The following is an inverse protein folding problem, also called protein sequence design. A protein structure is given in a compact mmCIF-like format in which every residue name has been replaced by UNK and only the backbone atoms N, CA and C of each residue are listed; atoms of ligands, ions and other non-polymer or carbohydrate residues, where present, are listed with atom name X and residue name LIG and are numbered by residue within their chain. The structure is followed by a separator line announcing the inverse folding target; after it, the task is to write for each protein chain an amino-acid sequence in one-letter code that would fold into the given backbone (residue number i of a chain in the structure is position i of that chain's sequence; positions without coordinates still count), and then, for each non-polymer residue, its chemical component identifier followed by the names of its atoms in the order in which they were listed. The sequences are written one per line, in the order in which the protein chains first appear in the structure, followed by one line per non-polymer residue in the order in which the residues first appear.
data_IF_687954051709
#
_entry.id   IF_687954051709
#
_cell.length_a   1.000
_cell.length_b   1.000
_cell.length_c   1.000
_cell.angle_alpha   90.00
_cell.angle_beta   90.00
_cell.angle_gamma   90.00
#
_symmetry.space_group_name_H-M   'P 1'
#
loop_
_entity.id
_entity.type
_entity.pdbx_description
1 polymer ?
#
# COMPACT_ATOMS: atom_id res chain seq x y z
N UNK A 1 20.72 31.18 48.56
CA UNK A 1 19.65 32.24 49.31
C UNK A 1 18.62 31.90 48.26
N UNK A 2 17.61 31.48 48.97
CA UNK A 2 16.24 32.12 49.19
C UNK A 2 15.18 32.27 48.09
N UNK A 3 14.05 32.02 47.97
CA UNK A 3 13.20 31.36 48.42
C UNK A 3 11.65 31.32 47.02
N UNK A 4 11.23 30.10 47.48
CA UNK A 4 9.85 30.07 47.56
C UNK A 4 8.62 30.94 47.03
N UNK A 5 7.68 30.56 46.38
CA UNK A 5 6.28 30.48 46.23
C UNK A 5 5.35 29.90 45.53
N UNK A 6 4.43 28.79 46.19
CA UNK A 6 3.53 27.94 45.42
C UNK A 6 2.69 28.94 46.50
N UNK A 7 1.35 29.13 44.89
CA UNK A 7 0.02 29.69 45.70
C UNK A 7 -1.11 28.07 44.62
N UNK A 8 -1.26 27.21 45.80
CA UNK A 8 -2.51 27.02 45.44
C UNK A 8 -3.72 27.50 45.86
N UNK A 9 -4.80 27.54 44.65
CA UNK A 9 -6.45 27.99 44.74
C UNK A 9 -6.97 26.63 44.14
N UNK A 10 -7.85 25.64 45.38
CA UNK A 10 -8.82 25.22 45.32
C UNK A 10 -9.82 25.82 45.35
N UNK A 11 -11.38 25.19 45.49
CA UNK A 11 -12.77 24.98 45.47
C UNK A 11 -13.26 24.68 44.50
N UNK A 12 -14.39 24.23 44.42
CA UNK A 12 -15.64 23.05 45.11
C UNK A 12 -16.56 23.38 44.60
N UNK A 13 -17.69 22.37 44.15
CA UNK A 13 -18.77 22.02 44.22
C UNK A 13 -19.88 23.09 44.35
N UNK A 14 -21.23 22.53 43.65
CA UNK A 14 -22.26 22.56 44.18
C UNK A 14 -23.54 21.49 43.42
N UNK A 15 -24.17 20.40 43.99
CA UNK A 15 -25.01 19.20 43.49
C UNK A 15 -26.38 20.09 43.94
N UNK A 16 -27.20 20.21 43.46
CA UNK A 16 -28.30 20.22 43.60
C UNK A 16 -29.46 19.12 43.54
N UNK A 17 -29.72 17.78 43.98
CA UNK A 17 -30.99 17.20 43.39
C UNK A 17 -32.19 17.76 44.50
N UNK A 18 -32.83 17.75 44.09
CA UNK A 18 -34.41 17.09 44.32
C UNK A 18 -35.62 17.36 43.18
N UNK A 19 -36.30 16.33 42.93
CA UNK A 19 -37.44 15.44 43.48
C UNK A 19 -39.13 15.60 44.01
N UNK A 20 -39.50 15.11 43.28
CA UNK A 20 -40.95 15.26 43.63
C UNK A 20 -42.31 15.63 42.48
N UNK A 21 -43.18 15.57 41.83
CA UNK A 21 -43.53 13.88 42.22
C UNK A 21 -45.26 14.29 41.88
N UNK A 22 -46.03 13.48 41.55
CA UNK A 22 -47.34 13.92 40.94
C UNK A 22 -48.26 12.76 39.99
N UNK A 23 -48.98 11.60 40.16
CA UNK A 23 -50.03 11.24 39.66
C UNK A 23 -51.21 11.76 38.91
N UNK A 24 -51.56 10.75 37.86
CA UNK A 24 -52.52 11.49 36.93
C UNK A 24 -52.89 10.30 35.81
N UNK A 25 -53.30 10.07 36.17
CA UNK A 25 -53.89 8.25 35.01
C UNK A 25 -55.17 9.21 34.15
N UNK A 26 -55.92 9.42 32.61
CA UNK A 26 -56.80 9.01 32.30
C UNK A 26 -56.72 8.76 30.40
N UNK A 27 -56.79 7.34 30.47
CA UNK A 27 -57.66 7.29 29.16
C UNK A 27 -57.42 7.65 27.54
N UNK A 28 -57.22 7.05 26.98
CA UNK A 28 -57.67 6.45 25.64
C UNK A 28 -58.48 7.53 24.86
N UNK A 29 -57.78 7.94 23.29
CA UNK A 29 -58.39 7.44 22.46
C UNK A 29 -57.58 7.65 21.21
N UNK A 30 -57.62 6.52 20.54
CA UNK A 30 -57.32 5.77 18.89
C UNK A 30 -57.60 6.85 17.42
N UNK A 31 -56.73 7.31 16.79
CA UNK A 31 -56.53 7.49 15.66
C UNK A 31 -55.52 6.88 15.06
N UNK A 32 -56.22 6.23 13.72
CA UNK A 32 -55.20 5.38 12.95
C UNK A 32 -55.26 6.26 11.63
N UNK A 33 -53.40 6.46 11.45
CA UNK A 33 -53.27 7.08 9.77
C UNK A 33 -52.16 6.71 9.15
N UNK A 34 -52.20 6.10 8.22
CA UNK A 34 -51.86 4.96 7.24
C UNK A 34 -50.30 5.48 7.19
N UNK A 35 -49.60 4.09 7.33
CA UNK A 35 -47.92 3.91 7.20
C UNK A 35 -48.00 3.92 5.66
N UNK A 36 -47.33 5.03 4.84
CA UNK A 36 -46.73 5.24 3.76
C UNK A 36 -45.38 3.84 3.52
N UNK A 37 -45.78 2.75 2.71
CA UNK A 37 -44.93 1.93 3.02
C UNK A 37 -43.87 2.24 1.65
N UNK A 38 -42.46 2.48 2.15
CA UNK A 38 -41.94 2.87 1.18
C UNK A 38 -41.07 1.63 1.48
N UNK A 39 -40.67 0.46 0.57
CA UNK A 39 -40.08 -0.37 -0.18
C UNK A 39 -38.88 0.02 -0.06
N UNK A 40 -38.10 0.06 0.60
CA UNK A 40 -36.33 -0.43 0.22
C UNK A 40 -36.01 -1.49 -0.01
N UNK A 41 -35.82 -1.47 -1.54
CA UNK A 41 -34.95 -2.55 -2.22
C UNK A 41 -33.44 -2.54 -1.89
N UNK A 42 -33.42 -3.94 -0.80
CA UNK A 42 -32.21 -3.88 -0.83
C UNK A 42 -31.85 -4.36 -1.58
N UNK A 43 -30.69 -4.20 -2.53
CA UNK A 43 -30.02 -5.27 -3.30
C UNK A 43 -29.33 -6.46 -2.89
N UNK A 44 -29.56 -7.71 -3.60
CA UNK A 44 -29.44 -9.33 -3.27
C UNK A 44 -28.14 -9.17 -2.77
N UNK A 45 -28.36 -9.76 -1.56
CA UNK A 45 -26.72 -10.09 -0.62
C UNK A 45 -26.62 -11.73 -1.14
N UNK A 46 -25.61 -11.63 -1.84
CA UNK A 46 -25.27 -13.14 -2.21
C UNK A 46 -24.88 -13.32 -1.47
N UNK A 47 -25.94 -14.63 -1.04
CA UNK A 47 -25.71 -15.55 0.18
C UNK A 47 -24.70 -17.19 -0.06
N UNK A 48 -23.57 -16.31 -0.63
CA UNK A 48 -22.51 -17.35 -0.38
C UNK A 48 -22.25 -17.78 0.87
N UNK A 49 -22.46 -18.38 1.51
CA UNK A 49 -22.21 -19.36 2.94
C UNK A 49 -20.70 -20.01 2.67
N UNK A 50 -19.61 -19.34 2.09
CA UNK A 50 -18.64 -19.72 1.97
C UNK A 50 -17.72 -20.28 3.21
N UNK A 51 -17.05 -21.50 3.72
CA UNK A 51 -16.60 -21.69 4.86
C UNK A 51 -15.57 -20.87 5.16
N UNK A 52 -14.73 -20.00 3.96
CA UNK A 52 -12.96 -19.64 4.15
C UNK A 52 -13.86 -17.86 3.87
N UNK A 53 -13.02 -17.08 4.42
CA UNK A 53 -13.00 -15.69 3.78
C UNK A 53 -11.75 -15.20 4.11
N UNK A 54 -11.47 -14.80 2.47
CA UNK A 54 -10.17 -13.84 3.08
C UNK A 54 -10.17 -12.62 2.64
N UNK A 55 -9.82 -11.24 3.54
CA UNK A 55 -10.28 -9.66 3.02
C UNK A 55 -8.34 -9.79 2.62
N UNK A 56 -8.66 -8.82 0.89
CA UNK A 56 -7.51 -8.52 0.77
C UNK A 56 -7.65 -6.81 0.61
N UNK A 57 -6.84 -6.18 1.39
CA UNK A 57 -6.59 -4.66 1.42
C UNK A 57 -5.56 -4.04 0.53
N UNK A 58 -5.44 -3.09 -0.42
CA UNK A 58 -4.87 -1.86 -1.48
C UNK A 58 -4.56 -0.80 -0.63
N UNK A 59 -3.64 0.06 -0.61
CA UNK A 59 -3.50 1.75 -0.80
C UNK A 59 -4.15 2.42 -1.65
N UNK A 60 -4.39 1.69 -2.89
CA UNK A 60 -4.69 1.87 -4.16
C UNK A 60 -6.43 2.63 -4.74
N UNK A 61 -6.59 3.19 -5.27
CA UNK A 61 -8.11 3.24 -5.39
C UNK A 61 -8.45 1.80 -6.26
N UNK A 62 -10.38 2.31 -6.07
CA UNK A 62 -10.66 1.54 -7.48
C UNK A 62 -10.76 1.69 -8.66
N UNK A 63 -9.87 2.44 -9.28
CA UNK A 63 -9.81 2.96 -10.46
C UNK A 63 -8.31 2.29 -10.77
N UNK A 64 -7.29 2.37 -9.93
CA UNK A 64 -6.15 1.48 -10.21
C UNK A 64 -6.27 -0.14 -10.74
N UNK A 65 -5.32 0.09 -12.16
CA UNK A 65 -5.34 -1.24 -12.78
C UNK A 65 -4.81 -2.65 -11.82
N UNK A 66 -4.40 -2.64 -10.67
CA UNK A 66 -4.33 -3.75 -9.61
C UNK A 66 -5.45 -4.12 -8.54
N UNK A 67 -6.16 -2.77 -8.43
CA UNK A 67 -7.53 -3.22 -7.66
C UNK A 67 -8.43 -3.90 -8.46
N UNK A 68 -8.56 -3.71 -10.21
CA UNK A 68 -9.90 -4.04 -11.20
C UNK A 68 -8.88 -5.62 -11.29
N UNK A 69 -7.73 -5.79 -11.34
CA UNK A 69 -7.42 -7.17 -11.05
C UNK A 69 -7.80 -7.61 -10.32
N UNK A 70 -7.72 -7.30 -8.76
CA UNK A 70 -8.00 -8.41 -7.53
C UNK A 70 -9.48 -8.63 -7.87
N UNK A 71 -10.48 -7.59 -8.26
CA UNK A 71 -11.74 -7.39 -8.01
C UNK A 71 -12.15 -8.61 -9.54
N UNK A 72 -11.53 -8.23 -10.40
CA UNK A 72 -11.92 -8.69 -11.81
C UNK A 72 -11.46 -10.22 -12.38
N UNK A 73 -10.33 -10.89 -11.69
CA UNK A 73 -9.42 -12.02 -11.87
C UNK A 73 -9.23 -12.54 -10.95
N UNK A 74 -8.62 -12.58 -9.80
CA UNK A 74 -8.66 -12.29 -8.18
C UNK A 74 -9.86 -13.29 -7.91
N UNK A 75 -10.53 -12.61 -7.26
CA UNK A 75 -11.66 -12.36 -6.80
C UNK A 75 -12.71 -13.41 -7.25
N UNK A 76 -13.09 -13.28 -8.51
CA UNK A 76 -13.99 -13.96 -9.38
C UNK A 76 -13.13 -15.22 -10.15
N UNK A 77 -11.99 -15.28 -10.17
CA UNK A 77 -11.42 -16.86 -10.62
C UNK A 77 -11.32 -17.93 -9.10
N UNK A 78 -11.06 -17.32 -7.59
CA UNK A 78 -11.17 -18.33 -6.86
C UNK A 78 -12.67 -18.29 -6.35
N UNK A 79 -13.34 -17.36 -6.76
CA UNK A 79 -14.84 -17.90 -5.62
C UNK A 79 -15.69 -19.10 -7.09
N UNK A 80 -14.83 -18.59 -8.44
CA UNK A 80 -15.67 -19.46 -9.46
C UNK A 80 -15.03 -21.31 -9.14
N UNK A 81 -13.64 -21.15 -9.11
CA UNK A 81 -13.23 -22.51 -8.86
C UNK A 81 -13.31 -23.46 -7.71
N UNK A 82 -13.82 -22.30 -6.02
CA UNK A 82 -14.39 -22.89 -5.23
C UNK A 82 -15.55 -23.13 -5.05
N UNK A 83 -16.51 -22.78 -5.98
CA UNK A 83 -17.65 -22.96 -5.87
C UNK A 83 -18.32 -22.42 -4.88
N UNK A 84 -17.40 -21.19 -4.51
CA UNK A 84 -18.35 -20.51 -3.38
C UNK A 84 -17.88 -20.44 -1.89
N UNK A 85 -17.06 -21.65 -2.18
CA UNK A 85 -16.18 -21.84 -0.27
C UNK A 85 -15.07 -21.17 0.26
N UNK A 86 -14.77 -20.56 -0.96
CA UNK A 86 -13.57 -19.11 -0.32
C UNK A 86 -14.05 -18.07 -0.87
N UNK A 87 -14.28 -17.45 -0.16
CA UNK A 87 -15.09 -15.92 -0.65
C UNK A 87 -14.13 -14.80 -0.32
N UNK A 88 -13.91 -14.07 -1.62
CA UNK A 88 -12.66 -12.64 -1.58
C UNK A 88 -13.69 -11.53 -1.53
N UNK A 89 -12.85 -10.80 -0.38
CA UNK A 89 -13.69 -9.44 -0.30
C UNK A 89 -12.53 -8.52 -0.25
N UNK A 90 -12.15 -7.85 -1.16
CA UNK A 90 -11.15 -6.89 -1.80
C UNK A 90 -11.37 -5.33 -1.54
N UNK A 91 -10.54 -4.30 -0.25
CA UNK A 91 -11.05 -3.12 -0.20
C UNK A 91 -9.69 -2.26 -0.43
N UNK A 92 -10.21 -0.97 -1.10
CA UNK A 92 -9.36 0.08 -1.51
C UNK A 92 -9.02 0.87 -0.84
N UNK A 93 -8.07 1.61 -0.82
CA UNK A 93 -7.65 3.37 -0.14
C UNK A 93 -7.20 2.94 0.98
N UNK A 94 -6.54 1.78 1.54
CA UNK A 94 -6.34 1.33 2.78
C UNK A 94 -7.46 1.37 4.08
N UNK A 95 -8.32 0.63 3.39
CA UNK A 95 -10.04 0.46 4.44
C UNK A 95 -9.76 -0.68 5.67
N UNK A 96 -8.98 -1.21 5.60
CA UNK A 96 -8.76 -1.96 6.57
C UNK A 96 -6.69 -1.63 7.34
N UNK A 97 -6.40 -0.74 7.38
CA UNK A 97 -5.75 0.10 8.01
C UNK A 97 -4.39 0.18 6.93
N UNK A 98 -3.71 0.63 7.30
CA UNK A 98 -1.90 1.00 6.14
C UNK A 98 -1.68 -0.53 6.14
N UNK A 99 -0.83 -0.70 4.44
CA UNK A 99 0.10 -1.90 4.67
C UNK A 99 0.18 -2.22 6.06
N UNK A 100 1.17 -1.98 7.03
CA UNK A 100 2.01 -2.55 8.21
C UNK A 100 0.77 -2.89 9.16
N UNK A 101 -0.39 -2.48 9.59
CA UNK A 101 -1.55 -2.96 10.03
C UNK A 101 -2.11 -4.49 9.60
N UNK A 102 -2.50 -4.08 8.03
CA UNK A 102 -2.72 -5.69 7.54
C UNK A 102 -1.63 -6.16 7.62
N UNK A 103 -0.13 -6.30 7.29
CA UNK A 103 0.54 -6.98 7.86
C UNK A 103 0.81 -7.88 9.40
N UNK A 104 0.15 -7.09 10.01
CA UNK A 104 0.71 -7.37 11.58
C UNK A 104 -0.64 -8.40 11.87
N UNK A 105 -2.10 -7.71 10.96
CA UNK A 105 -3.04 -8.64 10.96
C UNK A 105 -2.94 -10.22 10.84
N UNK A 106 -2.24 -10.07 9.50
CA UNK A 106 -1.73 -11.24 8.80
C UNK A 106 -0.87 -12.48 9.65
N UNK A 107 -0.08 -11.80 10.44
CA UNK A 107 0.86 -12.25 11.48
C UNK A 107 0.14 -13.33 12.35
N UNK A 108 -0.92 -12.38 13.03
CA UNK A 108 -1.63 -12.84 14.24
C UNK A 108 -3.07 -14.19 13.65
N UNK A 109 -2.98 -14.20 12.33
CA UNK A 109 -3.65 -15.50 11.55
C UNK A 109 -4.72 -14.80 11.75
N UNK A 110 -5.27 -13.66 11.31
CA UNK A 110 -6.31 -13.16 10.81
C UNK A 110 -6.68 -13.12 9.26
N UNK A 111 -7.76 -13.82 8.72
CA UNK A 111 -8.11 -14.16 7.78
C UNK A 111 -7.73 -13.21 6.42
N UNK A 112 -6.87 -12.47 6.27
CA UNK A 112 -6.19 -11.10 5.92
C UNK A 112 -5.33 -11.49 4.89
N UNK A 113 -5.34 -10.32 3.83
CA UNK A 113 -4.01 -10.41 3.11
C UNK A 113 -4.09 -8.90 2.41
N UNK A 114 -2.33 -8.48 1.93
CA UNK A 114 -2.19 -7.39 1.62
C UNK A 114 -1.47 -7.30 -0.04
N UNK A 115 -1.85 -6.22 -0.58
CA UNK A 115 -0.52 -5.86 -1.71
C UNK A 115 0.30 -5.00 -0.86
N UNK A 116 1.67 -5.78 -1.09
CA UNK A 116 2.83 -4.97 -0.66
C UNK A 116 3.85 -5.19 -1.54
N UNK A 117 5.47 -4.78 -0.86
CA UNK A 117 6.23 -4.90 -1.51
C UNK A 117 7.73 -5.77 -0.39
N UNK A 118 8.64 -5.45 -1.59
CA UNK A 118 10.06 -6.45 -0.91
C UNK A 118 10.30 -5.64 0.46
N UNK A 119 10.25 -4.19 0.28
CA UNK A 119 11.15 -3.15 0.80
C UNK A 119 10.14 -3.37 2.41
N UNK A 120 8.71 -3.25 2.45
CA UNK A 120 8.29 -3.80 3.87
C UNK A 120 8.19 -4.78 4.63
N UNK A 121 8.45 -5.79 3.41
CA UNK A 121 8.75 -7.09 3.99
C UNK A 121 10.02 -7.39 4.61
N UNK A 122 10.64 -6.56 4.30
CA UNK A 122 12.53 -6.30 4.95
C UNK A 122 12.62 -5.90 6.67
N UNK A 123 11.29 -5.65 6.76
CA UNK A 123 11.14 -5.43 8.06
C UNK A 123 10.92 -6.86 8.87
N UNK A 124 10.11 -8.15 8.50
CA UNK A 124 10.54 -9.29 8.54
C UNK A 124 11.98 -10.20 8.14
N UNK A 125 11.96 -10.14 6.92
CA UNK A 125 12.94 -10.78 6.15
C UNK A 125 14.03 -9.75 5.93
N UNK A 126 15.04 -9.29 6.52
CA UNK A 126 15.93 -8.16 5.85
C UNK A 126 16.48 -7.99 4.63
N UNK A 127 16.58 -9.52 4.00
CA UNK A 127 16.83 -9.45 2.67
C UNK A 127 16.36 -9.59 1.20
N UNK A 128 15.30 -9.71 1.64
CA UNK A 128 13.97 -9.28 0.81
C UNK A 128 14.19 -8.04 -0.02
N UNK A 129 14.56 -7.10 1.06
CA UNK A 129 14.46 -5.29 0.64
C UNK A 129 15.64 -5.46 -0.69
N UNK A 130 16.69 -6.01 -0.39
CA UNK A 130 17.47 -5.56 -2.05
C UNK A 130 16.74 -6.17 -3.25
N UNK A 131 15.94 -6.54 -3.36
CA UNK A 131 14.87 -6.93 -4.49
C UNK A 131 13.85 -5.16 -5.09
N UNK A 132 13.92 -4.86 -3.77
CA UNK A 132 13.41 -2.93 -3.78
C UNK A 132 14.97 -1.91 -3.79
N UNK A 133 15.87 -2.52 -3.96
CA UNK A 133 16.93 -1.81 -4.16
C UNK A 133 16.95 -0.48 -5.10
N UNK A 134 17.60 0.52 -5.11
CA UNK A 134 17.47 1.18 -6.23
C UNK A 134 18.23 0.53 -7.37
N UNK A 135 17.78 0.86 -8.82
CA UNK A 135 18.32 0.27 -9.77
C UNK A 135 18.93 -0.88 -9.58
N UNK A 136 18.38 -1.69 -9.18
CA UNK A 136 18.44 -3.70 -9.20
C UNK A 136 18.00 -3.75 -10.48
N UNK A 137 16.74 -3.38 -11.41
CA UNK A 137 16.52 -3.56 -12.15
C UNK A 137 15.81 -2.04 -13.39
N UNK A 138 16.47 -2.48 -14.43
CA UNK A 138 16.52 -1.42 -15.46
C UNK A 138 14.85 -1.56 -16.48
N UNK A 139 14.24 -2.72 -16.37
CA UNK A 139 13.42 -2.76 -16.84
C UNK A 139 12.10 -3.98 -16.44
N UNK A 140 10.94 -4.13 -16.57
CA UNK A 140 9.60 -4.72 -15.91
C UNK A 140 10.19 -5.96 -16.05
N UNK A 141 10.82 -6.79 -17.25
CA UNK A 141 11.38 -8.31 -17.71
C UNK A 141 12.51 -8.44 -16.67
N UNK A 142 13.73 -7.65 -16.17
CA UNK A 142 14.04 -7.58 -15.40
C UNK A 142 14.03 -7.87 -14.21
N UNK A 143 13.09 -6.93 -13.97
CA UNK A 143 12.21 -7.11 -12.28
C UNK A 143 11.73 -8.26 -12.08
N UNK A 144 10.96 -8.85 -13.22
CA UNK A 144 10.48 -10.17 -12.74
C UNK A 144 11.52 -11.17 -12.96
N UNK A 145 12.67 -10.97 -13.27
CA UNK A 145 13.74 -12.19 -12.94
C UNK A 145 14.01 -12.31 -12.06
N UNK A 146 14.17 -11.16 -11.08
CA UNK A 146 14.77 -11.29 -9.58
C UNK A 146 13.96 -12.33 -8.91
N UNK A 147 12.33 -12.45 -9.06
CA UNK A 147 11.83 -13.27 -8.49
C UNK A 147 11.66 -14.68 -9.00
N UNK A 148 12.95 -14.79 -9.70
CA UNK A 148 12.78 -16.48 -10.61
C UNK A 148 14.35 -16.91 -9.95
N UNK A 149 14.67 -16.41 -9.28
CA UNK A 149 16.32 -16.38 -8.62
C UNK A 149 15.94 -17.89 -7.32
N UNK A 150 16.74 -18.23 -7.26
CA UNK A 150 17.32 -19.31 -5.73
C UNK A 150 16.92 -18.56 -4.63
N UNK A 151 17.88 -17.28 -4.92
CA UNK A 151 18.00 -16.74 -3.87
C UNK A 151 16.80 -15.78 -3.36
N UNK A 152 15.84 -15.62 -4.23
CA UNK A 152 14.31 -14.81 -4.08
C UNK A 152 13.62 -16.33 -3.03
N UNK A 153 13.46 -17.57 -3.99
CA UNK A 153 12.89 -18.68 -3.19
C UNK A 153 13.35 -18.71 -1.49
N UNK A 154 14.75 -18.45 -1.74
CA UNK A 154 15.15 -18.78 0.22
C UNK A 154 14.35 -17.80 0.71
N UNK A 155 14.94 -16.65 0.55
CA UNK A 155 13.86 -15.05 1.10
C UNK A 155 12.45 -15.58 0.94
N UNK A 156 11.73 -16.12 0.29
CA UNK A 156 10.44 -16.62 0.25
C UNK A 156 9.95 -17.46 1.45
N UNK A 157 11.02 -18.58 1.41
CA UNK A 157 10.79 -19.74 2.76
C UNK A 157 11.13 -18.88 3.84
N UNK A 158 11.66 -17.68 4.37
CA UNK A 158 12.20 -17.09 5.78
C UNK A 158 10.76 -16.37 5.47
N UNK A 159 9.58 -15.57 4.45
CA UNK A 159 9.02 -15.08 4.93
C UNK A 159 7.88 -16.00 5.63
N UNK A 160 7.76 -17.14 5.02
CA UNK A 160 6.48 -18.34 5.64
C UNK A 160 6.81 -18.72 6.81
N UNK A 161 8.08 -18.61 7.29
CA UNK A 161 8.71 -18.87 8.54
C UNK A 161 8.42 -17.61 9.47
N UNK A 162 8.20 -16.69 8.60
CA UNK A 162 7.62 -15.53 9.98
C UNK A 162 5.89 -15.13 9.95
N UNK A 163 5.35 -15.68 9.18
CA UNK A 163 3.49 -16.60 9.21
C UNK A 163 2.95 -16.01 8.19
N UNK A 164 3.92 -15.43 7.12
CA UNK A 164 3.03 -14.66 5.86
C UNK A 164 3.41 -15.87 4.65
N UNK A 165 2.20 -16.16 3.57
CA UNK A 165 2.23 -16.59 2.41
C UNK A 165 2.30 -15.77 1.56
N UNK A 166 3.44 -15.24 0.69
CA UNK A 166 3.22 -14.87 -0.77
C UNK A 166 2.35 -15.95 -1.53
N UNK A 167 1.28 -15.27 -1.77
CA UNK A 167 0.21 -15.92 -3.25
C UNK A 167 1.40 -15.67 -4.59
N UNK A 168 1.57 -14.62 -4.99
CA UNK A 168 2.69 -14.30 -6.23
C UNK A 168 3.08 -12.97 -5.65
N UNK A 169 4.14 -12.70 -6.79
CA UNK A 169 5.00 -11.32 -6.81
C UNK A 169 5.32 -10.53 -7.95
N UNK A 170 4.48 -10.66 -8.71
CA UNK A 170 3.96 -10.22 -10.02
C UNK A 170 3.13 -9.34 -10.78
N UNK A 171 2.53 -8.48 -9.58
CA UNK A 171 2.00 -7.13 -9.96
C UNK A 171 2.58 -6.02 -9.92
N UNK A 172 3.22 -5.89 -11.02
CA UNK A 172 3.84 -4.43 -11.52
C UNK A 172 3.24 -3.10 -11.16
N UNK A 173 4.16 -2.35 -10.96
CA UNK A 173 3.05 -0.63 -10.62
C UNK A 173 3.04 -0.04 -11.20
N UNK A 174 4.39 -0.20 -11.87
CA UNK A 174 5.14 1.21 -13.21
C UNK A 174 6.54 1.57 -12.31
N UNK A 175 7.74 1.79 -12.96
CA UNK A 175 8.67 2.65 -12.11
C UNK A 175 8.19 3.80 -11.46
N UNK A 176 9.54 3.97 -9.94
CA UNK A 176 8.85 5.26 -9.32
C UNK A 176 10.17 5.96 -9.40
N UNK A 177 9.08 7.57 -9.59
CA UNK A 177 9.04 8.66 -9.93
C UNK A 177 9.08 10.04 -9.31
N UNK A 178 9.79 10.74 -9.28
CA UNK A 178 9.48 12.06 -7.54
C UNK A 178 8.38 12.73 -8.90
N UNK A 179 7.70 13.30 -7.85
CA UNK A 179 6.30 14.45 -7.92
C UNK A 179 6.73 15.82 -6.58
N UNK A 180 6.76 16.50 -7.46
CA UNK A 180 7.05 17.75 -6.39
C UNK A 180 6.72 18.40 -6.54
N UNK A 181 6.96 19.83 -5.38
CA UNK A 181 6.39 21.07 -5.88
C UNK A 181 6.95 22.02 -6.48
N UNK A 182 9.17 21.81 -6.41
CA UNK A 182 9.76 22.09 -7.26
C UNK A 182 10.86 21.55 -7.84
N UNK A 183 11.38 21.82 -8.93
CA UNK A 183 11.48 21.13 -9.99
C UNK A 183 12.92 20.68 -9.41
N UNK A 184 12.85 19.52 -9.90
CA UNK A 184 14.22 18.16 -9.61
C UNK A 184 14.87 17.46 -10.57
N UNK A 185 15.77 18.36 -10.82
CA UNK A 185 17.00 17.90 -11.96
C UNK A 185 18.37 17.00 -11.57
N UNK A 186 18.56 16.87 -10.29
CA UNK A 186 19.87 16.57 -10.24
C UNK A 186 19.45 15.90 -8.41
N UNK A 187 20.40 15.17 -8.22
CA UNK A 187 20.30 14.99 -6.41
C UNK A 187 20.57 16.16 -5.44
N UNK A 188 21.47 17.19 -6.18
CA UNK A 188 21.57 18.61 -5.35
C UNK A 188 20.10 19.27 -5.19
N UNK A 189 19.00 19.02 -6.22
CA UNK A 189 17.51 20.15 -5.75
C UNK A 189 16.79 19.21 -4.90
N UNK A 190 17.29 18.20 -4.91
CA UNK A 190 16.45 17.19 -3.43
C UNK A 190 17.29 18.13 -1.84
N UNK A 191 18.17 18.58 -1.89
CA UNK A 191 18.61 18.97 -0.72
C UNK A 191 17.70 19.78 -0.24
N UNK A 192 17.33 19.68 1.24
CA UNK A 192 16.43 19.98 2.15
C UNK A 192 15.19 20.02 1.40
N UNK A 193 14.46 19.56 1.21
CA UNK A 193 13.63 18.75 0.22
C UNK A 193 12.74 18.05 1.34
N UNK A 194 11.42 17.54 1.70
CA UNK A 194 10.78 16.95 2.79
C UNK A 194 9.97 15.82 1.86
N UNK A 195 10.80 14.76 1.70
CA UNK A 195 9.94 13.84 0.34
C UNK A 195 9.38 12.62 1.37
N UNK A 196 8.27 12.10 0.89
CA UNK A 196 7.26 11.07 1.68
C UNK A 196 8.63 10.14 1.61
N UNK A 197 8.35 8.90 2.16
CA UNK A 197 8.73 7.49 2.45
C UNK A 197 7.36 7.04 2.54
N UNK A 198 7.64 5.46 2.55
CA UNK A 198 7.01 4.62 2.80
C UNK A 198 7.69 3.81 4.05
N UNK A 199 7.26 2.81 5.17
CA UNK A 199 7.42 2.57 5.63
C UNK A 199 8.82 1.24 5.28
N UNK A 200 9.45 1.47 4.37
CA UNK A 200 10.31 0.65 3.53
C UNK A 200 11.76 1.25 4.27
N UNK A 201 12.33 0.76 5.04
CA UNK A 201 13.91 1.15 5.20
C UNK A 201 14.78 1.45 3.68
N UNK A 202 14.50 0.43 3.15
CA UNK A 202 15.36 0.60 1.50
C UNK A 202 14.85 1.93 0.36
N UNK A 203 13.86 2.06 0.64
CA UNK A 203 13.04 3.59 0.25
C UNK A 203 13.23 4.85 0.48
N UNK A 204 13.59 4.48 2.23
CA UNK A 204 14.07 6.16 3.13
C UNK A 204 15.52 6.10 2.73
N UNK A 205 16.01 5.30 2.54
CA UNK A 205 17.79 5.22 2.39
C UNK A 205 17.84 5.33 0.91
N UNK A 206 17.21 4.94 -0.18
CA UNK A 206 17.56 5.44 -1.34
C UNK A 206 16.96 7.44 -1.68
N UNK A 207 16.16 7.30 -1.15
CA UNK A 207 15.82 8.58 -1.10
C UNK A 207 16.44 9.73 -0.79
N UNK A 208 17.12 9.62 0.46
CA UNK A 208 18.34 9.96 1.69
C UNK A 208 19.70 9.96 0.68
N UNK A 209 20.00 8.66 0.39
CA UNK A 209 21.28 9.31 -0.62
C UNK A 209 20.93 9.54 -1.98
N UNK A 210 19.68 9.73 -2.69
CA UNK A 210 19.79 10.91 -3.72
C UNK A 210 19.33 12.36 -3.34
N UNK A 211 19.47 12.72 -2.24
CA UNK A 211 19.84 13.72 -1.37
C UNK A 211 18.39 14.37 -0.77
N UNK A 212 18.10 13.59 -0.33
CA UNK A 212 16.21 14.59 0.17
C UNK A 212 16.27 13.96 1.46
N UNK A 213 15.39 14.73 2.14
CA UNK A 213 15.30 14.58 3.48
C UNK A 213 13.39 13.82 3.97
N UNK A 214 13.84 12.68 4.48
CA UNK A 214 12.81 11.47 4.33
C UNK A 214 11.67 12.43 5.62
N UNK A 215 10.03 11.61 5.16
CA UNK A 215 9.42 12.04 5.95
C UNK A 215 8.31 10.38 5.82
N UNK A 216 8.35 9.70 7.03
CA UNK A 216 7.81 8.13 6.70
C UNK A 216 6.33 8.44 6.56
N UNK A 217 5.52 8.12 5.85
CA UNK A 217 3.96 8.33 5.92
C UNK A 217 3.02 7.34 5.10
N UNK A 218 1.99 6.93 6.01
CA UNK A 218 1.33 6.46 5.19
C UNK A 218 0.82 6.60 3.85
N UNK A 219 0.65 5.78 2.15
CA UNK A 219 0.26 6.44 1.02
C UNK A 219 -1.05 7.60 1.12
N UNK A 220 -2.21 7.06 2.27
CA UNK A 220 -3.29 7.90 2.78
C UNK A 220 -2.89 9.09 2.88
N UNK A 221 -2.43 9.13 3.47
CA UNK A 221 -1.64 10.62 4.34
C UNK A 221 -1.00 11.66 2.79
N UNK A 222 -0.81 11.07 2.08
CA UNK A 222 0.48 11.33 1.17
C UNK A 222 -0.22 13.06 0.59
N UNK A 223 -1.38 12.63 0.23
CA UNK A 223 -2.15 14.00 -0.23
C UNK A 223 -2.35 15.45 0.65
N UNK A 224 -3.04 14.85 1.74
CA UNK A 224 -2.65 15.81 2.88
C UNK A 224 -1.56 16.36 2.86
N UNK A 225 -0.35 15.99 2.98
CA UNK A 225 0.96 16.23 4.10
C UNK A 225 1.15 16.60 3.00
N UNK A 226 1.18 17.09 1.45
CA UNK A 226 1.41 18.25 0.64
C UNK A 226 0.43 18.60 0.65
N UNK A 227 -0.72 19.00 0.64
CA UNK A 227 -1.53 20.53 0.67
C UNK A 227 -1.34 21.10 1.78
N UNK A 228 -0.78 20.26 3.20
CA UNK A 228 -0.41 21.11 4.26
C UNK A 228 0.94 21.41 4.47
N UNK A 229 1.66 21.30 2.75
CA UNK A 229 2.96 21.67 3.09
C UNK A 229 3.60 20.99 4.21
N UNK A 230 3.72 19.94 4.68
CA UNK A 230 4.33 19.09 5.38
C UNK A 230 5.25 18.26 4.88
N UNK A 231 4.90 18.23 3.77
CA UNK A 231 6.00 17.33 2.75
C UNK A 231 6.25 18.01 1.21
N UNK A 232 7.08 18.13 0.85
CA UNK A 232 7.28 19.05 -0.85
C UNK A 232 7.28 17.94 -2.08
N UNK A 233 7.53 16.98 -1.94
CA UNK A 233 7.24 15.87 -2.83
C UNK A 233 6.89 14.76 -2.07
N UNK A 234 6.90 13.50 -3.03
CA UNK A 234 6.82 12.29 -2.94
C UNK A 234 7.07 11.23 -4.15
N UNK A 235 7.81 10.05 -3.77
CA UNK A 235 7.55 9.04 -4.75
C UNK A 235 6.93 8.14 -5.47
N UNK A 236 6.60 7.77 -6.46
CA UNK A 236 5.46 7.22 -6.66
C UNK A 236 5.26 6.77 -8.19
N UNK A 237 4.82 5.81 -8.37
CA UNK A 237 4.11 5.46 -9.93
C UNK A 237 3.10 6.29 -10.26
N UNK A 238 3.04 6.57 -11.66
CA UNK A 238 2.07 6.87 -12.52
C UNK A 238 0.80 7.01 -11.89
N UNK A 239 0.38 5.54 -12.40
CA UNK A 239 -1.19 5.13 -12.23
C UNK A 239 -1.71 5.74 -10.78
N UNK A 240 -0.86 5.70 -9.56
CA UNK A 240 -1.31 6.09 -8.20
C UNK A 240 -1.48 7.52 -7.87
N UNK A 241 -0.32 7.94 -8.59
CA UNK A 241 -0.55 9.84 -8.91
C UNK A 241 -1.72 9.88 -9.10
N UNK A 242 -2.02 9.60 -10.29
CA UNK A 242 -3.58 9.96 -10.82
C UNK A 242 -4.43 9.65 -10.17
N UNK A 243 -4.47 8.24 -9.37
CA UNK A 243 -5.48 7.67 -8.51
C UNK A 243 -5.70 8.73 -7.40
N UNK A 244 -4.93 9.22 -6.54
CA UNK A 244 -4.33 10.04 -6.08
C UNK A 244 -4.85 11.45 -6.39
N UNK A 245 -4.65 11.93 -7.14
CA UNK A 245 -5.13 13.43 -8.07
C UNK A 245 -3.59 14.15 -7.21
N UNK A 246 -2.41 13.60 -7.68
CA UNK A 246 -1.44 14.51 -7.25
C UNK A 246 -0.85 15.52 -8.19
N UNK A 247 -2.03 15.43 -9.12
CA UNK A 247 -1.47 16.82 -10.01
C UNK A 247 -2.29 18.11 -9.23
N UNK A 248 -2.77 17.60 -7.92
CA UNK A 248 -3.42 18.78 -7.25
C UNK A 248 -2.88 19.78 -6.61
N UNK A 249 -1.91 18.96 -5.83
CA UNK A 249 -1.23 19.25 -5.10
C UNK A 249 0.81 19.04 -5.13
N UNK A 250 1.00 18.55 -6.30
CA UNK A 250 2.51 18.96 -6.80
C UNK A 250 2.43 19.15 -8.17
N UNK A 251 3.66 19.97 -8.51
CA UNK A 251 3.74 20.60 -9.63
C UNK A 251 4.66 20.21 -10.69
N UNK A 252 5.57 19.57 -10.22
CA UNK A 252 6.72 18.78 -11.18
C UNK A 252 6.76 17.38 -11.22
N UNK A 253 6.89 16.98 -12.15
CA UNK A 253 7.35 15.09 -12.40
C UNK A 253 8.65 15.06 -13.21
N UNK A 254 9.99 14.62 -11.99
CA UNK A 254 10.68 14.25 -12.57
C UNK A 254 10.70 12.93 -12.50
N UNK A 255 11.01 12.16 -14.23
CA UNK A 255 11.69 11.17 -14.29
C UNK A 255 12.77 10.00 -14.08
N UNK A 256 12.77 9.69 -12.61
CA UNK A 256 14.02 9.54 -12.05
C UNK A 256 14.10 7.69 -12.07
N UNK A 257 13.32 7.44 -12.48
CA UNK A 257 13.10 5.55 -12.79
C UNK A 257 14.06 4.85 -11.76
N UNK A 258 13.85 5.57 -10.80
CA UNK A 258 15.08 5.25 -9.73
C UNK A 258 14.66 3.17 -9.18
N UNK A 259 13.18 2.76 -9.41
CA UNK A 259 12.97 1.28 -9.13
C UNK A 259 12.02 1.13 -9.65
N UNK A 260 12.12 -0.16 -10.48
CA UNK A 260 10.94 -1.14 -11.12
C UNK A 260 10.34 -1.43 -9.79
N UNK A 261 8.72 -1.25 -9.48
CA UNK A 261 7.99 -1.86 -8.19
C UNK A 261 6.96 -2.62 -8.93
N UNK A 262 7.52 -3.88 -8.41
CA UNK A 262 7.05 -5.29 -8.46
C UNK A 262 6.41 -5.03 -7.21
N UNK A 263 4.95 -5.90 -6.54
CA UNK A 263 4.51 -6.07 -5.34
C UNK A 263 3.91 -7.58 -5.62
N UNK A 264 3.32 -7.80 -4.70
CA UNK A 264 3.02 -9.18 -4.63
C UNK A 264 1.68 -9.05 -3.50
N UNK A 265 1.11 -9.91 -3.99
CA UNK A 265 -0.19 -10.46 -2.59
C UNK A 265 0.36 -11.14 -1.68
N UNK A 266 0.47 -10.64 -0.49
CA UNK A 266 0.86 -11.30 0.62
C UNK A 266 -0.16 -11.93 1.75
N UNK A 267 -0.72 -12.64 2.40
CA UNK A 267 -1.64 -13.60 3.26
C UNK A 267 -1.54 -14.03 4.66
N UNK A 268 -2.38 -14.28 5.85
CA UNK A 268 -1.69 -14.79 6.71
C UNK A 268 -1.34 -16.33 6.41
N UNK A 269 -0.03 -16.65 6.31
CA UNK A 269 0.29 -17.98 6.54
C UNK A 269 -0.57 -19.37 7.40
N UNK A 270 -1.40 -18.69 8.65
CA UNK A 270 -1.86 -19.44 9.19
C UNK A 270 -3.61 -19.70 8.88
N UNK A 271 -3.66 -18.61 8.60
CA UNK A 271 -5.21 -18.72 7.69
C UNK A 271 -4.86 -19.64 6.22
N UNK A 272 -3.88 -19.45 5.50
CA UNK A 272 -3.55 -20.48 4.20
C UNK A 272 -3.56 -21.71 4.62
N UNK A 273 -2.74 -22.33 5.59
CA UNK A 273 -2.81 -23.82 5.86
C UNK A 273 -3.86 -24.38 6.66
N UNK A 274 -4.89 -23.75 6.93
CA UNK A 274 -6.03 -24.24 6.90
C UNK A 274 -7.11 -24.64 5.79
N UNK A 275 -6.48 -23.84 4.34
CA UNK A 275 -7.43 -24.74 3.30
C UNK A 275 -6.73 -25.88 2.54
N UNK A 276 -8.11 -26.64 2.24
CA UNK A 276 -7.66 -27.38 1.43
C UNK A 276 -6.34 -27.43 -0.08
N UNK A 277 -5.47 -28.03 0.25
CA UNK A 277 -4.15 -28.13 -0.73
C UNK A 277 -5.07 -27.92 -2.61
N UNK A 278 -6.04 -28.17 -2.59
CA UNK A 278 -6.91 -27.69 -4.36
C UNK A 278 -6.88 -26.41 -4.21
N UNK A 279 -7.68 -25.41 -3.12
CA UNK A 279 -7.73 -24.63 -2.97
C UNK A 279 -6.69 -23.40 -2.85
N UNK A 280 -5.30 -23.89 -1.85
CA UNK A 280 -4.16 -23.15 -1.60
C UNK A 280 -3.56 -23.34 -3.35
N UNK A 281 -3.13 -24.49 -4.08
CA UNK A 281 -3.25 -23.75 -5.94
C UNK A 281 -4.02 -23.29 -6.51
N UNK A 282 -5.14 -22.90 -6.08
CA UNK A 282 -6.71 -22.28 -6.66
C UNK A 282 -6.02 -20.82 -6.34
N UNK A 283 -5.89 -20.53 -5.28
CA UNK A 283 -5.33 -18.79 -4.76
C UNK A 283 -3.81 -18.37 -5.25
N UNK A 284 -2.86 -19.25 -5.61
CA UNK A 284 -2.04 -18.91 -6.00
C UNK A 284 -1.48 -18.77 -7.59
N UNK A 285 -2.48 -19.49 -8.40
CA UNK A 285 -3.01 -19.88 -9.64
C UNK A 285 -3.69 -18.03 -10.01
N UNK A 286 -4.82 -18.34 -9.19
CA UNK A 286 -5.34 -16.88 -9.60
C UNK A 286 -4.75 -15.47 -9.09
N UNK A 287 -4.29 -15.27 -8.00
CA UNK A 287 -3.38 -13.94 -7.85
C UNK A 287 -2.44 -14.21 -9.10
N UNK A 288 -1.48 -15.41 -9.29
CA UNK A 288 -0.51 -14.73 -10.90
C UNK A 288 -1.40 -14.99 -12.00
N UNK A 289 -2.60 -14.79 -12.23
CA UNK A 289 -3.13 -14.41 -13.30
C UNK A 289 -3.61 -13.17 -13.19
N UNK A 290 -3.52 -12.42 -11.94
CA UNK A 290 -4.29 -10.94 -11.34
C UNK A 290 -3.08 -10.43 -11.50
N UNK A 291 -1.89 -10.67 -11.25
CA UNK A 291 -0.97 -9.91 -11.13
C UNK A 291 -0.69 -9.47 -12.50
N UNK A 292 -0.42 -10.85 -13.44
CA UNK A 292 -0.40 -10.68 -14.86
C UNK A 292 -0.95 -9.58 -15.47
N UNK A 293 -2.29 -9.71 -15.32
CA UNK A 293 -3.59 -8.38 -15.67
C UNK A 293 -3.34 -7.38 -15.52
N UNK A 294 -3.16 -7.00 -14.27
CA UNK A 294 -2.51 -5.71 -13.80
C UNK A 294 -1.15 -5.00 -14.23
N UNK A 295 -0.34 -5.77 -14.25
CA UNK A 295 0.76 -5.59 -15.25
C UNK A 295 0.87 -5.10 -16.60
N UNK A 296 0.27 -6.07 -17.38
CA UNK A 296 -0.22 -5.44 -18.56
C UNK A 296 -1.11 -3.94 -19.16
N UNK A 297 -1.85 -3.75 -18.30
CA UNK A 297 -2.83 -2.93 -18.08
C UNK A 297 -2.06 -1.34 -17.31
N UNK A 298 -1.26 -1.69 -16.49
CA UNK A 298 -0.39 -1.01 -15.82
C UNK A 298 0.55 0.05 -17.03
N UNK A 299 1.29 -0.92 -18.16
CA UNK A 299 2.51 -0.56 -19.19
C UNK A 299 0.92 -0.55 -20.25
N UNK A 300 0.08 -0.87 -20.81
CA UNK A 300 -0.80 -0.52 -21.71
C UNK A 300 -1.24 1.47 -21.12
N UNK A 301 -1.52 1.64 -20.23
CA UNK A 301 -1.83 2.47 -19.56
C UNK A 301 -0.71 3.64 -19.65
N UNK A 302 0.17 3.46 -19.40
CA UNK A 302 1.27 4.21 -18.65
C UNK A 302 1.43 6.09 -19.89
N UNK A 303 1.15 6.04 -21.12
CA UNK A 303 1.23 7.30 -21.41
C UNK A 303 -0.50 7.71 -21.13
N UNK A 304 -1.31 6.87 -21.17
CA UNK A 304 -2.47 7.83 -20.52
C UNK A 304 -2.47 8.31 -18.99
N UNK A 305 -1.89 8.02 -18.30
CA UNK A 305 -1.29 8.58 -17.32
C UNK A 305 -0.82 9.75 -17.27
N UNK A 306 0.31 9.48 -18.01
CA UNK A 306 0.92 10.66 -18.19
C UNK A 306 0.52 12.04 -18.60
N UNK A 307 -0.31 11.62 -19.29
CA UNK A 307 -1.30 12.67 -20.41
C UNK A 307 -1.92 12.90 -18.82
N UNK A 308 -2.63 12.86 -18.58
CA UNK A 308 -4.00 13.13 -17.43
C UNK A 308 -3.03 13.74 -16.58
N UNK A 309 -2.06 13.34 -16.04
CA UNK A 309 -1.24 14.48 -14.93
C UNK A 309 -0.94 15.78 -15.88
N UNK A 310 -0.24 15.71 -16.76
CA UNK A 310 0.54 16.88 -17.74
C UNK A 310 -1.04 17.50 -17.84
N UNK A 311 -1.52 17.47 -18.29
CA UNK A 311 -3.51 18.05 -18.37
C UNK A 311 -3.82 18.31 -17.43
N UNK A 312 -3.41 18.04 -16.12
CA UNK A 312 -3.82 18.37 -14.60
C UNK A 312 -3.11 19.25 -14.42
N UNK A 313 -1.79 19.77 -15.30
CA UNK A 313 -0.39 21.12 -14.96
C UNK A 313 0.68 20.26 -14.49
N UNK A 314 0.68 19.38 -14.26
CA UNK A 314 2.07 18.58 -14.21
C UNK A 314 3.21 19.10 -15.29
N UNK A 315 4.61 20.07 -15.13
CA UNK A 315 5.59 20.02 -15.91
C UNK A 315 6.66 18.60 -15.66
N UNK A 316 6.69 18.47 -16.39
CA UNK A 316 7.64 17.02 -16.50
C UNK A 316 9.00 18.15 -16.93
N UNK A 317 9.86 17.34 -15.89
CA UNK A 317 11.50 18.00 -15.71
C UNK A 317 11.99 16.87 -16.43
N UNK A 318 13.43 17.25 -17.15
CA UNK A 318 14.12 17.05 -17.37
C UNK A 318 15.26 16.70 -16.37
N UNK A 319 15.56 15.32 -15.80
CA UNK A 319 16.73 15.06 -14.98
C UNK A 319 17.99 14.20 -15.38
N UNK A 320 18.88 14.45 -14.74
CA UNK A 320 20.15 13.61 -14.70
C UNK A 320 20.01 12.19 -14.07
N UNK A 321 19.40 10.93 -14.55
CA UNK A 321 19.34 9.53 -14.49
C UNK A 321 20.87 9.10 -13.78
N UNK A 322 22.08 9.47 -14.50
CA UNK A 322 22.88 8.88 -13.97
C UNK A 322 23.77 9.97 -12.90
N UNK A 323 23.29 11.01 -12.67
CA UNK A 323 23.30 11.61 -11.36
C UNK A 323 22.98 10.66 -10.37
N UNK A 324 21.31 10.75 -10.23
CA UNK A 324 20.39 10.00 -9.43
C UNK A 324 21.21 8.73 -9.11
N UNK A 325 22.36 7.43 -10.36
CA UNK A 325 22.30 6.21 -9.90
C UNK A 325 23.57 6.06 -9.41
N UNK A 326 23.85 7.02 -9.98
CA UNK A 326 25.71 7.28 -9.30
C UNK A 326 25.32 7.79 -7.25
N UNK A 327 24.60 8.65 -6.79
CA UNK A 327 24.39 8.78 -6.08
C UNK A 327 23.33 7.82 -4.53
N UNK A 328 22.79 6.98 -5.71
CA UNK A 328 22.61 5.32 -5.37
C UNK A 328 23.51 4.26 -4.84
N UNK A 329 24.68 4.39 -5.45
CA UNK A 329 25.41 3.23 -5.38
C UNK A 329 25.74 2.71 -4.08
N UNK A 330 25.63 4.14 -2.70
CA UNK A 330 25.81 3.68 -1.60
C UNK A 330 25.21 2.87 -0.93
N UNK A 331 23.48 2.71 -1.34
CA UNK A 331 22.66 2.11 -0.78
C UNK A 331 23.09 0.72 -0.43
N UNK A 332 23.32 0.31 -1.27
CA UNK A 332 24.04 -1.24 -1.62
C UNK A 332 24.76 -1.42 -0.32
N UNK A 333 25.67 -0.99 -0.03
CA UNK A 333 26.95 -1.00 1.24
C UNK A 333 26.20 -0.70 2.67
N UNK A 334 25.80 0.78 2.26
CA UNK A 334 24.84 0.71 3.91
C UNK A 334 23.94 0.58 4.08
N UNK A 335 22.59 -0.65 3.39
CA UNK A 335 22.51 -1.50 3.33
C UNK A 335 22.76 -3.04 3.54
N UNK A 336 24.07 -3.23 3.51
CA UNK A 336 24.47 -4.48 3.28
C UNK A 336 23.78 -5.74 2.58
N UNK A 337 23.38 -5.47 1.53
CA UNK A 337 22.90 -5.86 0.56
C UNK A 337 24.07 -6.53 -0.69
N UNK A 338 25.13 -6.18 -0.61
CA UNK A 338 26.19 -5.83 -1.47
C UNK A 338 26.41 -7.56 -1.64
N UNK A 339 26.75 -8.87 -0.70
CA UNK A 339 26.51 -9.93 -0.64
C UNK A 339 25.46 -10.91 -1.29
N UNK A 340 24.24 -10.49 -1.34
CA UNK A 340 22.65 -11.00 -1.39
C UNK A 340 22.46 -10.70 -3.28
N UNK A 341 22.85 -9.25 -3.94
CA UNK A 341 23.12 -8.74 -5.07
C UNK A 341 23.65 -8.82 -5.66
N UNK A 342 25.13 -9.51 -4.87
CA UNK A 342 26.33 -9.98 -6.41
C UNK A 342 25.39 -12.03 -6.14
N UNK A 343 25.14 -12.51 -5.55
CA UNK A 343 24.31 -13.74 -5.37
C UNK A 343 23.03 -14.03 -6.53
N UNK A 344 22.22 -12.92 -6.63
CA UNK A 344 21.19 -12.54 -7.20
C UNK A 344 21.55 -12.35 -8.73
N UNK A 345 22.75 -11.30 -8.80
CA UNK A 345 23.50 -10.91 -9.86
C UNK A 345 24.28 -11.97 -11.04
N UNK A 346 24.92 -12.98 -9.96
CA UNK A 346 25.52 -14.48 -10.09
C UNK A 346 24.69 -15.40 -10.70
N UNK A 347 23.12 -15.67 -10.24
CA UNK A 347 22.27 -16.38 -11.34
C UNK A 347 21.89 -16.16 -12.54
N UNK A 348 21.49 -14.41 -12.34
CA UNK A 348 20.60 -13.90 -13.61
C UNK A 348 22.06 -13.93 -14.87
N UNK A 349 23.07 -14.33 -14.48
CA UNK A 349 24.03 -14.12 -15.55
C UNK A 349 24.88 -12.01 -15.53
N UNK A 350 24.87 -11.46 -14.59
CA UNK A 350 25.45 -9.86 -15.11
C UNK A 350 26.33 -9.56 -13.84
#
# INVERSE_FOLDING_TARGET
MKKTLAVLLSCAMAASLAACGGSGASTAQTTAAAAADSKNEAAPASSGSGSYTLKVNTALSETDPLFVALTEVFEKNVEEKTNGDVQIEVYSGSQLGNDEDVLEQAIVGAGVGVITDPGRLSNYVYDIGVLQAPYIAESYDEALKLFETETYKGMEKEVENCGFQILSFNYYQGERELFTKNPVKSPADLKGQRIRSSGSQVVTSTLEAMGANTSVLAWSEAYQALQQQVIEGVEVHLSAAVGSSMQEVTKYLAFTGHQQLLTGLVISQSWYSKLPEEYQTILKEASFEAGKTASENVIAKNDEYLKTLTDGGIEVVECDKEAFKTACDKVYEEMKYSEVKAAIDAELGR
#
